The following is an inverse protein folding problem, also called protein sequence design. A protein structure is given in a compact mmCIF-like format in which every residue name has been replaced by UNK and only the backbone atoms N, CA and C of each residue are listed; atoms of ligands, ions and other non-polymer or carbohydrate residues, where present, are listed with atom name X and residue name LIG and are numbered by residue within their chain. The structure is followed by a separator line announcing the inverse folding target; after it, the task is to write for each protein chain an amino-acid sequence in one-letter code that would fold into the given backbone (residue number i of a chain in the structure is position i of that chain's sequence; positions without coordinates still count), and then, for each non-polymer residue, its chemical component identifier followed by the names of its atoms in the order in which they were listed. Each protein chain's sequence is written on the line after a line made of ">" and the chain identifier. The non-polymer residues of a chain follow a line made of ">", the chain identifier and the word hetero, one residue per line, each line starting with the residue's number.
data_IF_621920877808
#
_entry.id   IF_621920877808
#
_cell.length_a   1.000
_cell.length_b   1.000
_cell.length_c   1.000
_cell.angle_alpha   90.00
_cell.angle_beta   90.00
_cell.angle_gamma   90.00
#
_symmetry.space_group_name_H-M   'P 1'
#
loop_
_entity.id
_entity.type
_entity.pdbx_description
1 polymer ?
#
# COMPACT_ATOMS: atom_id res chain seq x y z
N UNK A 1 13.23 1.24 -7.78
CA UNK A 1 12.01 1.19 -6.78
C UNK A 1 10.85 0.95 -6.31
N UNK A 2 9.96 2.22 -6.78
CA UNK A 2 9.00 2.33 -7.06
C UNK A 2 8.04 1.87 -7.94
N UNK A 3 8.91 1.28 -9.22
CA UNK A 3 8.60 0.60 -10.30
C UNK A 3 8.19 -0.43 -10.41
N UNK A 4 9.08 -1.23 -9.54
CA UNK A 4 9.20 -2.53 -8.80
C UNK A 4 8.04 -2.88 -7.93
N UNK A 5 7.99 -1.98 -7.34
CA UNK A 5 6.49 -1.82 -6.20
C UNK A 5 5.32 -1.96 -6.86
N UNK A 6 5.51 -1.02 -7.83
CA UNK A 6 4.05 -0.84 -8.40
C UNK A 6 3.81 -2.34 -9.47
N UNK A 7 5.14 -3.08 -10.05
CA UNK A 7 4.69 -4.12 -11.03
C UNK A 7 4.17 -5.57 -9.99
N UNK A 8 4.64 -5.39 -8.69
CA UNK A 8 4.64 -6.72 -7.74
C UNK A 8 3.22 -5.96 -7.02
N UNK A 9 2.91 -4.93 -7.11
CA UNK A 9 1.30 -4.88 -6.12
C UNK A 9 0.16 -4.63 -7.31
N UNK A 10 0.76 -4.41 -8.75
CA UNK A 10 -0.41 -4.98 -9.78
C UNK A 10 -0.29 -6.41 -10.06
N UNK A 11 0.59 -7.28 -9.89
CA UNK A 11 0.39 -8.83 -10.30
C UNK A 11 -0.75 -8.96 -8.76
N UNK A 12 -0.88 -8.89 -7.79
CA UNK A 12 -1.24 -9.07 -6.33
C UNK A 12 -2.71 -8.38 -6.31
N UNK A 13 -3.47 -7.39 -7.32
CA UNK A 13 -4.80 -6.91 -7.62
C UNK A 13 -5.46 -7.85 -8.25
N UNK A 14 -6.76 -7.81 -7.70
CA UNK A 14 -7.82 -7.88 -8.73
C UNK A 14 -8.24 -7.54 -10.07
N UNK A 15 -7.42 -8.19 -11.31
CA UNK A 15 -7.52 -7.97 -12.48
C UNK A 15 -8.77 -7.47 -13.20
N UNK A 16 -9.98 -8.01 -12.33
CA UNK A 16 -11.67 -7.67 -12.82
C UNK A 16 -12.38 -7.17 -12.24
N UNK A 17 -11.13 -6.43 -11.33
CA UNK A 17 -11.81 -5.17 -10.33
C UNK A 17 -12.15 -3.94 -11.20
N UNK A 18 -12.50 -3.05 -11.87
CA UNK A 18 -12.72 -1.86 -12.56
C UNK A 18 -11.72 -0.41 -11.98
N UNK A 19 -11.12 -0.72 -10.60
CA UNK A 19 -10.48 0.33 -9.86
C UNK A 19 -8.84 -0.16 -10.07
N UNK A 20 -8.91 -1.44 -10.39
CA UNK A 20 -7.30 -2.12 -10.16
C UNK A 20 -6.90 -2.55 -12.07
N UNK A 21 -7.93 -2.80 -12.32
CA UNK A 21 -7.85 -3.21 -14.19
C UNK A 21 -6.87 -3.04 -14.75
N UNK A 22 -7.09 -1.35 -14.86
CA UNK A 22 -5.79 -1.24 -15.52
C UNK A 22 -4.07 -1.22 -15.14
N UNK A 23 -4.18 -1.04 -14.05
CA UNK A 23 -2.73 -1.56 -13.34
C UNK A 23 -2.39 -3.07 -13.11
N UNK A 24 -2.53 -3.75 -12.97
CA UNK A 24 -3.18 -5.21 -13.35
C UNK A 24 -2.50 -5.52 -14.51
N UNK A 25 -3.02 -4.65 -15.35
CA UNK A 25 -3.03 -4.99 -17.26
C UNK A 25 -1.26 -4.60 -17.22
N UNK A 26 -0.92 -3.24 -16.53
CA UNK A 26 0.33 -2.69 -17.33
C UNK A 26 1.03 -3.60 -16.42
N UNK A 27 1.33 -3.83 -15.21
CA UNK A 27 2.01 -4.95 -14.54
C UNK A 27 2.61 -5.75 -15.43
N UNK A 28 1.44 -6.55 -16.11
CA UNK A 28 1.56 -7.75 -16.60
C UNK A 28 2.13 -7.56 -17.81
N UNK A 29 1.95 -6.88 -18.63
CA UNK A 29 2.25 -5.54 -20.24
C UNK A 29 4.00 -5.58 -19.84
N UNK A 30 4.42 -4.83 -18.50
CA UNK A 30 5.70 -5.07 -18.22
C UNK A 30 6.25 -6.03 -18.19
N UNK A 31 5.84 -7.33 -18.11
CA UNK A 31 6.44 -8.53 -18.02
C UNK A 31 6.64 -9.42 -19.07
N UNK A 32 5.57 -8.76 -20.24
CA UNK A 32 5.80 -9.36 -21.62
C UNK A 32 6.79 -9.04 -22.51
N UNK A 33 7.61 -9.74 -22.98
CA UNK A 33 8.58 -9.90 -24.32
C UNK A 33 7.98 -8.63 -25.48
N UNK A 34 6.70 -9.46 -25.47
CA UNK A 34 6.47 -9.51 -27.09
C UNK A 34 5.33 -7.82 -27.13
N UNK A 35 5.60 -7.37 -25.76
CA UNK A 35 4.77 -5.85 -25.90
C UNK A 35 6.12 -4.43 -25.14
N UNK A 36 7.21 -5.30 -25.80
CA UNK A 36 8.74 -4.45 -25.91
C UNK A 36 8.74 -3.66 -27.05
N UNK A 37 9.16 -2.27 -26.87
CA UNK A 37 9.13 -1.46 -28.12
C UNK A 37 11.06 -2.34 -29.12
N UNK A 38 11.60 -2.89 -28.47
CA UNK A 38 12.71 -3.43 -29.39
C UNK A 38 13.46 -4.67 -28.66
N UNK A 39 14.41 -5.05 -29.22
CA UNK A 39 15.37 -6.40 -28.75
C UNK A 39 15.58 -6.20 -27.41
N UNK A 40 16.16 -5.03 -26.90
CA UNK A 40 17.01 -4.72 -25.76
C UNK A 40 15.46 -4.32 -24.86
N UNK A 41 14.22 -3.81 -25.18
CA UNK A 41 13.13 -3.53 -24.20
C UNK A 41 12.71 -5.06 -23.74
N UNK A 42 11.96 -6.00 -25.24
CA UNK A 42 11.68 -7.17 -25.01
C UNK A 42 12.55 -8.06 -23.36
N UNK A 43 13.95 -8.43 -23.96
CA UNK A 43 14.88 -9.01 -23.17
C UNK A 43 15.03 -8.23 -21.46
N UNK A 44 14.79 -7.09 -21.95
CA UNK A 44 14.38 -6.32 -20.32
C UNK A 44 13.40 -6.77 -19.43
N UNK A 45 12.25 -7.13 -20.27
CA UNK A 45 10.94 -7.59 -20.07
C UNK A 45 10.80 -8.85 -19.52
N UNK A 46 11.56 -9.53 -20.22
CA UNK A 46 11.79 -11.16 -20.07
C UNK A 46 12.33 -11.57 -18.89
N UNK A 47 13.92 -10.41 -18.74
CA UNK A 47 14.43 -11.03 -17.42
C UNK A 47 13.67 -10.62 -16.30
N UNK A 48 13.01 -9.10 -16.49
CA UNK A 48 12.49 -8.98 -14.64
C UNK A 48 11.16 -10.03 -14.85
N UNK A 49 10.67 -10.81 -15.75
CA UNK A 49 9.13 -11.45 -15.91
C UNK A 49 10.18 -12.80 -14.61
N UNK A 50 11.15 -13.06 -15.47
CA UNK A 50 11.59 -14.11 -14.60
C UNK A 50 12.23 -14.02 -13.26
N UNK A 51 12.55 -12.83 -13.00
CA UNK A 51 13.15 -12.41 -11.95
C UNK A 51 11.82 -12.35 -10.56
N UNK A 52 10.79 -11.99 -10.97
CA UNK A 52 9.66 -12.28 -10.12
C UNK A 52 9.16 -13.86 -10.13
N UNK A 53 9.53 -14.67 -11.05
CA UNK A 53 8.81 -15.15 -11.04
C UNK A 53 9.64 -16.35 -10.09
N UNK A 54 10.92 -16.31 -9.88
CA UNK A 54 11.91 -17.24 -8.80
C UNK A 54 11.87 -16.29 -7.72
N UNK A 55 11.32 -15.65 -7.20
CA UNK A 55 10.90 -15.00 -5.98
C UNK A 55 9.35 -14.90 -5.31
N UNK A 56 8.92 -15.89 -6.04
CA UNK A 56 7.37 -16.14 -5.99
C UNK A 56 7.49 -17.06 -5.21
N UNK A 57 6.46 -17.44 -3.92
CA UNK A 57 6.40 -18.75 -3.16
C UNK A 57 4.62 -18.95 -4.01
N UNK A 58 4.85 -20.71 -4.06
CA UNK A 58 3.65 -21.70 -4.62
C UNK A 58 3.87 -22.59 -3.75
N UNK A 59 2.22 -22.96 -4.11
CA UNK A 59 1.70 -23.99 -3.08
C UNK A 59 1.78 -23.68 -1.71
N UNK A 60 2.47 -24.74 -1.14
CA UNK A 60 2.46 -25.28 0.43
C UNK A 60 3.77 -23.89 1.11
N UNK A 61 4.97 -23.35 0.01
CA UNK A 61 5.50 -22.32 0.36
C UNK A 61 5.14 -21.19 1.39
N UNK A 62 3.72 -21.08 0.53
CA UNK A 62 3.15 -19.43 0.82
C UNK A 62 2.47 -19.88 2.62
N UNK A 63 3.40 -18.21 3.48
CA UNK A 63 2.92 -18.87 4.97
C UNK A 63 1.77 -18.37 5.69
N UNK A 64 1.28 -19.07 6.46
CA UNK A 64 -0.11 -18.66 7.08
C UNK A 64 -0.14 -17.28 7.56
N UNK A 65 1.34 -16.96 7.72
CA UNK A 65 1.79 -15.31 7.75
C UNK A 65 1.89 -13.91 7.35
N UNK A 66 2.42 -12.67 7.59
CA UNK A 66 3.27 -11.84 6.91
C UNK A 66 1.76 -11.68 5.41
N UNK A 67 0.73 -12.04 5.03
CA UNK A 67 -0.44 -11.31 4.18
C UNK A 67 -0.72 -10.34 4.45
N UNK A 68 -0.26 -9.58 4.08
CA UNK A 68 -0.61 -8.06 3.68
C UNK A 68 -2.75 -8.11 3.94
N UNK A 69 -3.09 -7.72 5.05
CA UNK A 69 -4.81 -7.18 4.72
C UNK A 69 -5.03 -6.65 3.56
N UNK A 70 -5.96 -7.23 2.60
CA UNK A 70 -6.78 -6.99 1.91
C UNK A 70 -5.87 -7.48 0.67
N UNK A 71 -5.24 -8.30 0.86
CA UNK A 71 -4.33 -8.73 -0.53
C UNK A 71 -3.93 -10.34 -0.39
N UNK A 72 -4.62 -11.09 0.44
CA UNK A 72 -5.29 -12.30 0.64
C UNK A 72 -5.47 -12.90 -0.76
N UNK A 73 -5.59 -14.29 -0.38
CA UNK A 73 -6.37 -15.57 -1.31
C UNK A 73 -7.66 -14.74 -2.11
N UNK A 74 -7.87 -14.23 -3.43
CA UNK A 74 -9.19 -13.95 -3.36
C UNK A 74 -10.06 -14.51 -4.29
N UNK A 75 -9.59 -15.78 -4.80
CA UNK A 75 -9.78 -16.83 -5.28
C UNK A 75 -9.61 -18.32 -5.18
N UNK A 76 -10.00 -18.35 -3.53
CA UNK A 76 -10.17 -19.81 -3.11
C UNK A 76 -10.38 -20.83 -3.73
N UNK A 77 -11.27 -20.68 -4.76
CA UNK A 77 -12.23 -21.78 -5.25
C UNK A 77 -11.44 -22.22 -6.72
N UNK A 78 -10.90 -21.29 -7.12
CA UNK A 78 -9.94 -21.99 -8.11
C UNK A 78 -9.03 -22.97 -8.18
N UNK A 79 -9.01 -24.50 -9.19
CA UNK A 79 -8.60 -25.06 -8.89
C UNK A 79 -7.00 -24.89 -9.75
N UNK A 80 -5.72 -24.55 -8.59
CA UNK A 80 -4.61 -24.56 -9.77
C UNK A 80 -3.85 -24.30 -8.15
N UNK A 81 -2.64 -24.16 -8.45
CA UNK A 81 -2.02 -24.11 -7.51
C UNK A 81 -1.38 -22.34 -7.31
N UNK A 82 -1.70 -22.09 -6.07
CA UNK A 82 -1.36 -21.00 -5.41
C UNK A 82 0.04 -20.27 -5.62
N UNK A 83 -0.27 -18.93 -6.03
CA UNK A 83 1.10 -18.57 -6.27
C UNK A 83 1.38 -16.68 -5.31
N UNK A 84 2.24 -16.76 -4.39
CA UNK A 84 2.50 -15.39 -3.90
C UNK A 84 3.54 -14.56 -4.08
N UNK A 85 3.33 -13.11 -4.55
CA UNK A 85 4.29 -12.30 -4.80
C UNK A 85 5.04 -11.57 -3.43
N UNK A 86 6.77 -11.80 -3.31
CA UNK A 86 7.30 -11.14 -1.84
C UNK A 86 7.07 -10.07 -2.64
N UNK A 87 6.73 -8.90 -1.34
CA UNK A 87 7.03 -7.26 -1.26
C UNK A 87 7.32 -7.23 0.13
N UNK A 88 9.00 -6.36 0.46
CA UNK A 88 9.12 -6.12 0.98
C UNK A 88 8.50 -4.89 2.27
N UNK A 89 8.19 -5.12 2.93
CA UNK A 89 7.37 -4.28 4.01
C UNK A 89 7.78 -2.51 3.80
N UNK A 90 9.04 -2.77 3.73
CA UNK A 90 9.89 -0.79 3.60
C UNK A 90 9.11 -0.31 2.02
N UNK A 91 8.90 -1.14 1.45
CA UNK A 91 8.21 -0.25 0.09
C UNK A 91 6.64 0.21 0.60
N UNK A 92 6.29 -0.57 1.53
CA UNK A 92 4.69 -0.13 1.50
C UNK A 92 4.85 1.29 2.83
N UNK A 93 6.00 0.98 3.81
CA UNK A 93 6.21 2.28 4.39
C UNK A 93 6.54 3.16 3.83
N UNK A 94 7.67 2.92 2.65
CA UNK A 94 8.30 4.59 1.97
C UNK A 94 7.19 5.25 0.85
N UNK A 95 6.25 4.14 0.54
CA UNK A 95 5.02 4.91 0.03
C UNK A 95 3.79 5.52 0.46
N UNK A 96 3.52 5.08 1.94
CA UNK A 96 2.69 5.56 2.56
C UNK A 96 3.31 7.04 3.20
N UNK A 97 4.54 7.26 3.51
CA UNK A 97 5.71 7.98 3.79
C UNK A 97 5.20 9.29 2.88
N UNK A 98 6.04 8.96 1.90
CA UNK A 98 5.41 9.90 0.39
C UNK A 98 4.15 10.64 0.57
N UNK A 99 2.78 10.01 0.75
CA UNK A 99 2.11 10.39 -0.03
C UNK A 99 1.84 10.87 1.56
N UNK A 100 1.91 10.64 2.34
CA UNK A 100 1.69 11.44 3.83
C UNK A 100 2.07 12.60 4.12
N UNK A 101 3.38 12.79 3.71
CA UNK A 101 4.25 14.06 3.56
C UNK A 101 3.94 15.15 2.55
N UNK A 102 3.36 14.44 1.45
CA UNK A 102 2.87 15.47 -0.45
C UNK A 102 1.66 16.01 0.68
N UNK A 103 0.60 15.01 1.02
CA UNK A 103 -0.91 15.83 2.15
C UNK A 103 -0.39 16.78 2.67
N UNK A 104 0.25 16.55 3.95
CA UNK A 104 0.95 17.92 4.83
C UNK A 104 1.42 18.59 3.84
N UNK A 105 2.10 18.71 2.98
CA UNK A 105 2.59 19.93 2.26
C UNK A 105 1.96 20.46 1.84
N UNK A 106 0.67 20.00 0.67
CA UNK A 106 -0.28 20.22 -0.21
C UNK A 106 -1.51 20.98 0.25
N UNK A 107 -1.79 20.84 1.96
CA UNK A 107 -3.03 21.39 2.40
C UNK A 107 -2.49 22.01 3.60
N UNK A 108 -1.50 22.11 4.18
CA UNK A 108 -0.90 22.87 5.00
C UNK A 108 0.61 23.67 5.07
N UNK A 109 1.13 23.41 4.08
CA UNK A 109 2.46 24.25 3.38
C UNK A 109 3.62 23.69 4.43
N UNK A 110 3.25 22.86 5.01
CA UNK A 110 4.23 22.20 6.50
C UNK A 110 5.44 21.19 5.66
N UNK A 111 6.46 21.14 6.46
CA UNK A 111 7.06 19.73 6.07
C UNK A 111 6.85 19.44 7.29
N UNK A 112 7.17 17.63 7.26
CA UNK A 112 7.57 16.53 8.51
C UNK A 112 8.86 17.12 8.93
N UNK A 113 9.30 17.24 9.94
CA UNK A 113 10.95 17.30 10.56
C UNK A 113 10.60 17.09 11.93
N UNK A 114 11.73 17.00 12.36
CA UNK A 114 12.17 16.66 14.10
C UNK A 114 11.65 17.91 14.50
N UNK A 115 10.75 18.14 15.56
CA UNK A 115 10.05 16.17 16.21
C UNK A 115 9.61 15.02 15.67
N UNK A 116 8.87 15.81 14.52
CA UNK A 116 7.93 14.28 14.08
C UNK A 116 8.02 13.61 13.63
N UNK A 117 7.47 12.62 13.84
CA UNK A 117 7.72 11.47 12.97
C UNK A 117 6.77 10.99 12.42
N UNK A 118 7.15 9.91 11.38
CA UNK A 118 5.33 9.70 10.42
C UNK A 118 6.12 7.74 10.60
N UNK A 119 4.92 7.15 11.23
CA UNK A 119 5.15 5.88 11.69
C UNK A 119 3.61 4.98 10.88
N UNK A 120 4.54 3.74 10.55
CA UNK A 120 3.34 3.56 9.12
C UNK A 120 3.47 1.88 10.17
N UNK A 121 1.89 1.77 10.06
CA UNK A 121 1.28 0.71 10.75
C UNK A 121 -0.07 -0.48 9.64
N UNK A 122 -0.44 -0.98 10.17
CA UNK A 122 -1.80 -2.26 9.43
C UNK A 122 -1.92 -2.90 10.13
N UNK A 123 -3.68 -3.08 9.42
CA UNK A 123 -4.67 -3.46 10.91
C UNK A 123 -5.35 -4.21 9.40
N UNK A 124 -5.87 -5.55 10.00
CA UNK A 124 -7.08 -6.69 9.51
C UNK A 124 -8.34 -5.00 9.58
N UNK A 125 -9.12 -5.11 8.68
CA UNK A 125 -10.30 -4.43 8.50
C UNK A 125 -11.09 -4.94 9.31
N UNK A 126 -10.99 -4.48 10.52
CA UNK A 126 -11.35 -4.25 11.80
C UNK A 126 -12.73 -3.52 12.25
N UNK A 127 -13.97 -3.39 12.34
CA UNK A 127 -15.19 -2.43 12.09
C UNK A 127 -15.25 -2.03 13.68
N UNK A 128 -14.64 -2.86 14.20
CA UNK A 128 -14.36 -2.39 16.21
C UNK A 128 -13.26 -1.70 16.96
N UNK A 129 -12.23 -1.21 15.14
CA UNK A 129 -10.80 -0.51 15.89
C UNK A 129 -11.54 0.96 15.74
N UNK A 130 -10.96 1.54 16.94
CA UNK A 130 -11.78 2.69 17.40
C UNK A 130 -11.39 3.90 16.60
N UNK A 131 -10.26 3.45 15.88
CA UNK A 131 -9.37 5.05 15.09
C UNK A 131 -10.51 4.93 13.94
N UNK A 132 -11.52 3.88 13.53
CA UNK A 132 -11.92 3.98 12.51
C UNK A 132 -13.41 5.15 12.59
N UNK A 133 -13.82 4.90 13.74
CA UNK A 133 -14.89 5.95 14.28
C UNK A 133 -14.10 7.53 14.45
N UNK A 134 -12.81 7.96 14.64
CA UNK A 134 -12.15 8.97 14.49
C UNK A 134 -12.08 9.33 12.84
N UNK A 135 -12.03 8.68 11.93
CA UNK A 135 -11.98 8.84 10.07
C UNK A 135 -13.23 9.26 10.19
N UNK A 136 -14.76 8.57 10.78
CA UNK A 136 -15.64 8.72 10.32
C UNK A 136 -16.10 10.43 10.71
N UNK A 137 -16.24 10.27 11.86
CA UNK A 137 -16.43 11.65 12.39
C UNK A 137 -15.81 12.65 12.06
N UNK A 138 -14.48 12.65 11.62
CA UNK A 138 -13.38 14.03 11.76
C UNK A 138 -12.44 13.75 9.92
N UNK A 139 -12.63 12.55 9.42
CA UNK A 139 -11.73 12.64 8.61
C UNK A 139 -12.02 13.57 7.01
N UNK A 140 -10.92 14.45 6.95
CA UNK A 140 -10.93 15.23 5.57
C UNK A 140 -10.47 14.18 4.66
N UNK A 141 -11.24 14.02 3.23
CA UNK A 141 -10.79 13.24 2.40
C UNK A 141 -10.31 14.02 1.34
N UNK A 142 -9.19 13.52 0.93
CA UNK A 142 -8.55 13.39 -0.46
C UNK A 142 -8.55 12.31 -1.59
N UNK A 143 -8.94 12.65 -2.49
CA UNK A 143 -9.59 11.39 -3.84
C UNK A 143 -8.62 11.74 -5.09
N UNK A 144 -8.28 10.87 -5.52
CA UNK A 144 -7.37 10.74 -6.75
C UNK A 144 -8.17 8.86 -7.30
N UNK A 145 -9.51 9.20 -7.68
CA UNK A 145 -10.17 7.78 -7.80
C UNK A 145 -10.02 7.45 -9.18
N UNK A 146 -10.18 6.40 -9.25
CA UNK A 146 -10.06 5.28 -8.79
C UNK A 146 -8.80 4.86 -7.56
N UNK A 147 -7.63 5.53 -7.75
CA UNK A 147 -6.09 5.30 -7.89
C UNK A 147 -6.10 5.33 -6.00
N UNK A 148 -6.34 6.13 -5.65
CA UNK A 148 -5.67 6.43 -4.17
C UNK A 148 -6.97 7.52 -3.39
N UNK A 149 -7.08 7.05 -2.25
CA UNK A 149 -7.85 8.13 -1.42
C UNK A 149 -7.51 7.64 -0.41
N UNK A 150 -6.82 9.35 0.17
CA UNK A 150 -6.11 9.69 1.78
C UNK A 150 -7.66 10.23 2.49
N UNK A 151 -7.85 9.41 3.68
CA UNK A 151 -8.20 10.17 4.79
C UNK A 151 -7.76 10.31 5.81
N UNK A 152 -7.79 11.94 6.04
CA UNK A 152 -6.99 12.14 7.49
C UNK A 152 -7.85 12.68 8.58
N UNK A 153 -7.09 12.77 9.84
CA UNK A 153 -7.91 13.24 10.86
C UNK A 153 -6.52 14.27 11.46
N UNK A 154 -6.74 15.42 11.38
CA UNK A 154 -5.89 16.18 12.53
C UNK A 154 -6.13 16.40 13.77
N UNK A 155 -5.18 16.17 15.03
CA UNK A 155 -5.43 16.34 16.24
C UNK A 155 -5.97 18.16 16.03
N UNK A 156 -6.64 18.68 16.76
CA UNK A 156 -6.97 20.41 17.56
C UNK A 156 -6.10 21.09 17.65
N UNK A 157 -4.86 20.24 18.54
CA UNK A 157 -3.93 21.31 19.55
C UNK A 157 -2.96 21.64 18.60
N UNK A 158 -2.15 21.00 17.82
CA UNK A 158 -0.99 21.68 17.10
C UNK A 158 -1.14 21.42 15.83
N UNK A 159 -2.49 21.31 15.35
CA UNK A 159 -2.52 20.94 13.85
C UNK A 159 -1.78 20.10 12.61
N UNK A 160 -0.59 19.34 13.27
CA UNK A 160 0.58 18.64 12.80
C UNK A 160 0.03 16.84 13.40
N UNK A 161 -0.30 16.75 14.54
CA UNK A 161 -0.06 15.34 14.97
C UNK A 161 -1.99 14.50 13.68
N UNK A 162 -1.43 14.16 13.31
CA UNK A 162 -2.60 13.59 12.65
C UNK A 162 -2.13 12.09 12.03
N UNK A 163 -3.62 10.98 11.76
CA UNK A 163 -3.99 9.72 11.71
C UNK A 163 -4.25 9.68 10.06
N UNK A 164 -3.63 9.05 9.31
CA UNK A 164 -3.90 8.65 8.22
C UNK A 164 -4.43 7.57 7.54
N UNK A 165 -5.39 7.07 6.88
CA UNK A 165 -5.68 5.94 5.53
C UNK A 165 -5.36 6.48 4.05
N UNK A 166 -4.26 5.44 4.17
CA UNK A 166 -4.58 5.48 2.73
C UNK A 166 -5.27 4.28 1.52
N UNK A 167 -6.28 4.52 1.14
CA UNK A 167 -7.10 3.25 0.18
C UNK A 167 -6.30 3.21 -0.85
N UNK A 168 -5.41 2.22 -1.88
CA UNK A 168 -5.02 2.15 -2.97
C UNK A 168 -6.21 1.26 -4.04
N UNK A 169 -6.30 1.53 -4.93
CA UNK A 169 -7.48 0.99 -5.85
C UNK A 169 -9.01 0.27 -5.75
N UNK A 170 -9.28 0.72 -4.06
CA UNK A 170 -10.31 0.18 -3.46
C UNK A 170 -10.15 -1.75 -2.82
N UNK A 171 -8.40 -1.43 -2.98
CA UNK A 171 -8.02 -3.46 -2.81
C UNK A 171 -7.98 -3.24 -1.70
N UNK A 172 -6.71 -2.22 -0.97
CA UNK A 172 -5.66 -2.56 0.18
C UNK A 172 -5.99 -1.09 0.89
N UNK A 173 -5.67 -1.13 1.95
CA UNK A 173 -5.53 -0.06 2.90
C UNK A 173 -3.96 -0.14 3.50
N UNK A 174 -3.12 1.51 3.94
CA UNK A 174 -1.90 1.69 4.82
C UNK A 174 -2.45 2.52 5.36
N UNK A 175 -1.90 2.56 6.84
CA UNK A 175 -2.19 3.53 7.60
C UNK A 175 -0.60 3.92 8.24
N UNK A 176 -1.29 5.52 8.84
CA UNK A 176 0.10 6.21 9.24
C UNK A 176 -0.31 6.77 9.85
N UNK A 177 0.36 7.60 11.60
CA UNK A 177 0.50 8.12 12.30
C UNK A 177 1.65 9.55 12.12
N UNK A 178 1.44 10.77 12.52
CA UNK A 178 2.42 11.54 12.63
C UNK A 178 2.21 12.15 13.60
N UNK A 179 3.47 12.17 14.70
CA UNK A 179 2.90 12.41 16.37
C UNK A 179 5.02 13.21 16.74
N UNK A 180 4.68 13.61 17.63
CA UNK A 180 5.95 14.49 17.73
C UNK A 180 6.95 13.78 19.02
N UNK A 181 8.04 13.44 18.34
CA UNK A 181 8.90 12.44 19.69
C UNK A 181 8.92 12.85 20.97
N UNK A 182 8.35 11.75 21.62
CA UNK A 182 8.09 11.64 23.10
C UNK A 182 6.33 11.40 23.35
N UNK A 183 5.77 11.43 22.46
CA UNK A 183 3.97 11.26 22.79
C UNK A 183 3.60 9.44 21.95
N UNK A 184 4.91 9.21 21.24
CA UNK A 184 4.62 7.60 20.81
C UNK A 184 4.63 6.57 21.81
N UNK A 185 4.90 7.00 23.09
CA UNK A 185 5.21 5.97 24.46
C UNK A 185 3.40 5.58 24.69
N UNK A 186 3.19 6.69 25.11
CA UNK A 186 1.88 6.39 25.61
C UNK A 186 0.47 6.01 24.53
N UNK A 187 0.75 5.36 23.54
CA UNK A 187 -0.02 4.71 22.41
C UNK A 187 0.07 3.08 22.79
N UNK A 188 0.84 2.87 22.73
CA UNK A 188 1.62 1.36 23.70
C UNK A 188 1.24 0.58 24.68
N UNK A 189 0.84 1.55 25.78
CA UNK A 189 0.39 0.84 26.95
C UNK A 189 -0.37 0.33 27.33
N UNK A 190 -2.15 0.58 26.22
CA UNK A 190 -2.85 -0.05 26.88
C UNK A 190 -3.63 -0.96 25.20
N UNK A 191 -2.98 -2.09 25.60
CA UNK A 191 -3.09 -3.52 24.48
C UNK A 191 -2.80 -4.80 24.95
#
# INVERSE_FOLDING_TARGET
>A
MERDLLIKLGLCLDPYDPASASIADKALRSLRPSAGHNRHDAEHRRRKGQSILKQALVGDQIPDHGIFPGLGDRWPDISGERSAILVPKKHFERITEKIVRGIIYVEDGRLVQQPYKIEFFVFADDATNPWMAAFDRCGKVYAREPGIVVRRVVAEDDGLTSLFEVKFWRQFKTYASVTADGDADTLSADG
#
